data_IF_110540686701
#
_entry.id   IF_110540686701
#
_cell.length_a   1.000
_cell.length_b   1.000
_cell.length_c   1.000
_cell.angle_alpha   90.00
_cell.angle_beta   90.00
_cell.angle_gamma   90.00
#
_symmetry.space_group_name_H-M   'P 1'
#
loop_
_entity.id
_entity.type
_entity.pdbx_description
1 polymer ?
#
# COMPACT_ATOMS: atom_id res chain seq x y z
N UNK A 1 -3.45 5.23 14.09
CA UNK A 1 -2.44 5.60 13.33
C UNK A 1 -3.15 5.43 11.84
N UNK A 2 -2.85 6.68 10.79
CA UNK A 2 -3.68 5.93 9.70
C UNK A 2 -2.67 5.20 8.69
N UNK A 3 -2.88 4.54 7.48
CA UNK A 3 -1.90 3.49 6.74
C UNK A 3 -0.82 3.78 6.38
N UNK A 4 -0.44 5.39 6.31
CA UNK A 4 0.66 6.41 5.83
C UNK A 4 1.59 5.94 7.01
N UNK A 5 0.79 6.30 8.45
CA UNK A 5 1.52 6.53 9.70
C UNK A 5 2.08 4.91 10.38
N UNK A 6 1.28 3.97 9.95
CA UNK A 6 1.83 2.72 10.18
C UNK A 6 3.00 1.99 9.21
N UNK A 7 2.72 2.71 7.53
CA UNK A 7 3.68 1.84 6.63
C UNK A 7 5.04 2.97 7.05
N UNK A 8 5.25 4.14 7.35
CA UNK A 8 6.01 4.76 7.58
C UNK A 8 7.15 4.33 8.69
N UNK A 9 6.30 3.27 9.76
CA UNK A 9 6.95 2.85 10.99
C UNK A 9 7.41 1.63 10.58
N UNK A 10 6.62 0.86 9.87
CA UNK A 10 7.20 -0.21 9.15
C UNK A 10 8.65 -0.10 8.48
N UNK A 11 8.44 0.77 7.48
CA UNK A 11 9.70 1.31 6.27
C UNK A 11 11.09 1.71 7.52
N UNK A 12 10.73 2.42 8.79
CA UNK A 12 11.68 2.67 9.59
C UNK A 12 12.39 1.62 10.26
N UNK A 13 11.40 0.97 10.20
CA UNK A 13 11.74 -0.26 11.38
C UNK A 13 12.69 -2.01 10.19
N UNK A 14 12.75 -1.04 9.16
CA UNK A 14 13.15 -2.50 7.85
C UNK A 14 12.45 -3.15 7.53
N UNK A 15 11.21 -3.53 8.34
CA UNK A 15 10.04 -4.90 7.56
C UNK A 15 8.92 -4.38 6.41
N UNK A 16 9.51 -5.43 5.58
CA UNK A 16 8.81 -5.73 4.22
C UNK A 16 7.33 -5.48 4.26
N UNK A 17 6.60 -4.96 3.60
CA UNK A 17 4.99 -5.26 3.77
C UNK A 17 4.97 -5.70 2.48
N UNK A 18 3.69 -6.56 2.26
CA UNK A 18 2.48 -7.09 1.65
C UNK A 18 1.24 -6.44 1.91
N UNK A 19 0.40 -6.66 0.84
CA UNK A 19 -1.53 -6.63 1.33
C UNK A 19 -1.90 -7.74 0.55
N UNK A 20 -2.79 -8.42 1.60
CA UNK A 20 -3.64 -9.47 0.78
C UNK A 20 -4.90 -8.65 0.46
N UNK A 21 -5.64 -9.47 -0.18
CA UNK A 21 -6.64 -9.04 -0.95
C UNK A 21 -7.53 -9.91 -1.80
N UNK A 22 -8.64 -10.49 -1.85
CA UNK A 22 -9.84 -11.07 -2.24
C UNK A 22 -9.55 -10.78 -3.67
N UNK A 23 -11.19 -11.64 -3.97
CA UNK A 23 -11.33 -11.42 -5.30
C UNK A 23 -11.58 -9.74 -6.10
N UNK A 24 -11.09 -10.25 -7.55
CA UNK A 24 -11.14 -8.23 -8.00
C UNK A 24 -10.78 -7.44 -7.32
N UNK A 25 -9.56 -7.71 -6.66
CA UNK A 25 -8.49 -6.27 -6.07
C UNK A 25 -8.02 -5.16 -7.38
N UNK A 26 -8.32 -4.07 -7.09
CA UNK A 26 -7.92 -3.28 -8.43
C UNK A 26 -9.02 -3.35 -9.48
N UNK A 27 -10.09 -3.74 -9.31
CA UNK A 27 -11.12 -3.34 -10.43
C UNK A 27 -11.42 -1.63 -10.81
N UNK A 28 -11.65 -1.27 -11.78
CA UNK A 28 -12.17 -0.47 -11.69
C UNK A 28 -11.41 0.97 -13.09
N UNK A 29 -11.76 2.11 -12.64
CA UNK A 29 -11.18 3.17 -13.38
C UNK A 29 -9.67 3.11 -13.00
N UNK A 30 -8.68 2.98 -14.56
CA UNK A 30 -7.17 3.48 -14.07
C UNK A 30 -6.88 4.85 -13.61
N UNK A 31 -5.95 4.37 -12.19
CA UNK A 31 -5.43 5.59 -11.67
C UNK A 31 -3.82 5.48 -11.61
N UNK A 32 -3.56 6.65 -11.87
CA UNK A 32 -2.13 6.58 -11.79
C UNK A 32 -1.61 6.26 -10.05
N UNK A 33 -2.40 6.78 -8.83
CA UNK A 33 -1.94 6.56 -7.77
C UNK A 33 -1.92 4.97 -7.11
N UNK A 34 -3.22 4.68 -7.99
CA UNK A 34 -3.57 3.28 -7.09
C UNK A 34 -2.24 1.96 -7.29
N UNK A 35 -0.77 2.27 -8.00
CA UNK A 35 -0.04 1.21 -7.74
C UNK A 35 0.97 2.70 -7.35
N UNK A 36 1.26 3.61 -7.79
CA UNK A 36 2.49 4.85 -7.17
C UNK A 36 2.56 4.91 -5.77
N UNK A 37 1.06 4.89 -5.11
CA UNK A 37 0.58 4.69 -3.69
C UNK A 37 1.49 3.65 -2.60
N UNK A 38 0.81 2.96 -2.99
CA UNK A 38 1.05 1.22 -2.08
C UNK A 38 3.16 1.11 -2.36
N UNK A 39 3.81 1.44 -3.44
CA UNK A 39 5.05 1.58 -3.61
C UNK A 39 5.75 2.41 -2.97
N UNK A 40 5.01 3.48 -2.45
CA UNK A 40 5.90 4.61 -1.85
C UNK A 40 5.86 4.06 -0.24
N UNK A 41 5.09 3.33 0.09
CA UNK A 41 4.58 3.29 2.23
C UNK A 41 5.87 2.52 2.53
#
# INVERSE_FOLDING_TARGET
LDVFDAAERYKQAGHPLIVLAGKEYGAGSSRDWAAKGPFLL
#
